data_IF_471489403811
#
_entry.id   IF_471489403811
#
_cell.length_a   1.000
_cell.length_b   1.000
_cell.length_c   1.000
_cell.angle_alpha   90.00
_cell.angle_beta   90.00
_cell.angle_gamma   90.00
#
_symmetry.space_group_name_H-M   'P 1'
#
loop_
_entity.id
_entity.type
_entity.pdbx_description
1 polymer ?
#
# COMPACT_ATOMS: atom_id res chain seq x y z
N UNK A 1 -33.70 -10.59 -14.48
CA UNK A 1 -33.80 -11.99 -14.81
C UNK A 1 -33.09 -12.74 -14.07
N UNK A 2 -33.76 -14.30 -13.37
CA UNK A 2 -33.53 -14.70 -12.20
C UNK A 2 -32.16 -15.49 -11.92
N UNK A 3 -31.34 -15.27 -11.64
CA UNK A 3 -29.84 -15.77 -11.80
C UNK A 3 -29.95 -17.45 -11.77
N UNK A 4 -29.86 -18.49 -12.60
CA UNK A 4 -29.57 -19.54 -12.73
C UNK A 4 -28.20 -20.12 -13.15
N UNK A 5 -27.64 -20.99 -12.46
CA UNK A 5 -26.50 -21.35 -12.42
C UNK A 5 -26.85 -22.82 -13.14
N UNK A 6 -26.20 -23.08 -14.68
CA UNK A 6 -26.88 -24.35 -15.13
C UNK A 6 -25.42 -25.20 -15.50
N UNK A 7 -24.29 -25.05 -15.46
CA UNK A 7 -22.56 -25.47 -15.38
C UNK A 7 -22.39 -25.00 -14.10
N UNK A 8 -21.42 -25.58 -13.42
CA UNK A 8 -20.17 -25.29 -12.64
C UNK A 8 -19.66 -24.46 -13.23
N UNK A 9 -18.55 -23.82 -14.48
CA UNK A 9 -18.13 -22.91 -15.09
C UNK A 9 -18.70 -21.60 -15.02
N UNK A 10 -20.64 -21.53 -14.75
CA UNK A 10 -21.44 -20.39 -14.80
C UNK A 10 -20.83 -19.79 -13.25
N UNK A 11 -20.60 -20.40 -12.11
CA UNK A 11 -20.12 -19.87 -10.79
C UNK A 11 -19.04 -20.03 -9.78
N UNK A 12 -17.86 -20.65 -10.72
CA UNK A 12 -16.43 -21.32 -10.35
C UNK A 12 -15.51 -20.55 -11.06
N UNK A 13 -14.54 -20.07 -9.97
CA UNK A 13 -13.16 -19.67 -10.65
C UNK A 13 -12.35 -20.80 -11.53
N UNK A 14 -11.95 -20.84 -12.72
CA UNK A 14 -11.26 -22.00 -13.55
C UNK A 14 -10.36 -22.45 -13.08
N UNK A 15 -9.61 -22.05 -11.67
CA UNK A 15 -8.16 -22.84 -11.20
C UNK A 15 -9.42 -23.92 -9.99
N UNK A 16 -10.75 -23.35 -9.56
CA UNK A 16 -11.29 -23.99 -8.40
C UNK A 16 -11.72 -25.01 -9.55
N UNK A 17 -12.31 -25.24 -10.44
CA UNK A 17 -12.83 -26.07 -11.28
C UNK A 17 -11.27 -27.38 -11.43
N UNK A 18 -10.18 -26.73 -11.84
CA UNK A 18 -9.04 -27.61 -11.96
C UNK A 18 -9.14 -28.68 -10.80
N UNK A 19 -9.23 -28.17 -9.78
CA UNK A 19 -8.89 -28.59 -8.93
C UNK A 19 -10.02 -29.42 -8.50
N UNK A 20 -10.98 -29.34 -8.40
CA UNK A 20 -12.13 -30.22 -8.57
C UNK A 20 -11.83 -31.55 -9.12
N UNK A 21 -11.60 -31.48 -10.52
CA UNK A 21 -11.49 -32.08 -11.42
C UNK A 21 -10.29 -33.25 -10.84
N UNK A 22 -9.21 -32.65 -10.15
CA UNK A 22 -8.02 -33.15 -9.25
C UNK A 22 -8.41 -34.14 -8.49
N UNK A 23 -9.61 -33.63 -7.98
CA UNK A 23 -10.48 -34.82 -6.50
C UNK A 23 -10.46 -36.05 -7.08
N UNK A 24 -9.78 -37.27 -7.04
CA UNK A 24 -10.64 -38.78 -7.79
C UNK A 24 -11.75 -39.12 -7.30
N UNK A 25 -12.40 -38.31 -6.25
CA UNK A 25 -13.60 -38.64 -5.61
C UNK A 25 -15.01 -37.97 -6.81
N UNK A 26 -14.68 -36.28 -7.03
CA UNK A 26 -15.18 -35.83 -8.02
C UNK A 26 -15.14 -35.89 -9.66
N UNK A 27 -13.97 -36.24 -9.75
CA UNK A 27 -13.86 -36.45 -11.20
C UNK A 27 -14.59 -38.29 -11.47
N UNK A 28 -14.32 -38.92 -10.41
CA UNK A 28 -15.21 -40.04 -10.79
C UNK A 28 -16.92 -40.24 -10.95
N UNK A 29 -17.72 -39.53 -9.99
CA UNK A 29 -18.89 -38.72 -9.97
C UNK A 29 -19.11 -38.11 -11.15
N UNK A 30 -18.26 -37.13 -11.92
CA UNK A 30 -18.48 -36.72 -13.07
C UNK A 30 -18.22 -37.47 -14.44
N UNK A 31 -17.71 -38.06 -14.27
CA UNK A 31 -17.40 -39.17 -15.33
C UNK A 31 -18.47 -40.29 -15.33
N UNK A 32 -18.79 -40.78 -14.35
CA UNK A 32 -19.93 -41.47 -14.40
C UNK A 32 -21.42 -40.83 -15.18
N UNK A 33 -21.77 -39.73 -14.86
CA UNK A 33 -22.91 -39.25 -15.19
C UNK A 33 -22.47 -38.41 -16.68
N UNK A 34 -20.89 -38.73 -17.48
CA UNK A 34 -20.48 -38.43 -18.71
C UNK A 34 -20.62 -37.22 -18.60
N UNK A 35 -20.04 -36.56 -17.72
CA UNK A 35 -19.17 -35.04 -18.22
C UNK A 35 -17.50 -35.93 -18.55
N UNK A 36 -17.16 -34.64 -19.12
CA UNK A 36 -16.22 -34.43 -19.49
C UNK A 36 -14.98 -33.59 -19.31
N UNK A 37 -13.48 -33.72 -19.00
CA UNK A 37 -12.55 -32.61 -18.63
C UNK A 37 -12.78 -31.94 -20.34
N UNK A 38 -12.49 -30.11 -19.75
CA UNK A 38 -12.57 -29.34 -20.94
C UNK A 38 -13.81 -29.17 -21.82
N UNK A 39 -14.45 -29.56 -21.26
CA UNK A 39 -16.14 -29.37 -21.70
C UNK A 39 -16.58 -28.41 -19.87
N UNK A 40 -18.07 -27.70 -20.86
CA UNK A 40 -19.05 -27.56 -18.95
C UNK A 40 -19.14 -28.72 -18.52
N UNK A 41 -19.48 -28.77 -17.34
CA UNK A 41 -19.69 -29.07 -16.25
C UNK A 41 -21.14 -29.05 -15.68
N UNK A 42 -21.91 -30.14 -15.77
CA UNK A 42 -23.53 -29.71 -15.63
C UNK A 42 -23.54 -29.47 -13.88
N UNK A 43 -24.05 -28.79 -13.63
CA UNK A 43 -24.31 -28.76 -11.81
C UNK A 43 -25.97 -29.05 -11.67
N UNK A 44 -25.51 -30.42 -10.43
CA UNK A 44 -26.46 -31.01 -10.08
C UNK A 44 -27.83 -30.44 -9.69
N UNK A 45 -29.08 -31.37 -9.84
CA UNK A 45 -30.38 -30.86 -9.71
C UNK A 45 -31.05 -31.98 -8.77
N UNK A 46 -31.61 -31.33 -8.06
CA UNK A 46 -32.73 -31.60 -7.23
C UNK A 46 -34.09 -32.17 -7.39
N UNK A 47 -34.88 -33.51 -7.29
CA UNK A 47 -36.31 -33.56 -7.97
C UNK A 47 -36.99 -32.64 -8.25
N UNK A 48 -36.75 -31.21 -7.64
CA UNK A 48 -37.78 -29.93 -7.44
C UNK A 48 -36.96 -28.98 -9.01
N UNK A 49 -35.84 -29.26 -9.54
CA UNK A 49 -34.57 -28.78 -10.54
C UNK A 49 -34.56 -27.27 -9.59
N UNK A 50 -33.56 -27.58 -8.56
CA UNK A 50 -33.51 -26.60 -7.92
C UNK A 50 -31.67 -27.26 -8.32
N UNK A 51 -30.63 -26.19 -8.34
CA UNK A 51 -29.35 -26.55 -8.47
C UNK A 51 -28.55 -26.87 -7.01
N UNK A 52 -28.04 -27.77 -7.03
CA UNK A 52 -27.59 -28.24 -5.68
C UNK A 52 -26.13 -28.71 -5.99
N UNK A 53 -25.27 -29.21 -4.55
CA UNK A 53 -24.25 -29.53 -5.07
C UNK A 53 -24.36 -31.48 -4.08
N UNK A 54 -23.99 -32.29 -4.85
CA UNK A 54 -23.75 -33.58 -3.87
C UNK A 54 -22.70 -33.44 -2.98
N UNK A 55 -22.69 -34.38 -2.13
CA UNK A 55 -21.92 -34.76 -1.18
C UNK A 55 -20.74 -34.54 -1.33
N UNK A 56 -20.19 -35.48 -2.60
CA UNK A 56 -18.53 -35.62 -2.90
C UNK A 56 -18.34 -34.44 -3.18
N UNK A 57 -18.91 -33.16 -4.41
CA UNK A 57 -18.95 -31.56 -4.59
C UNK A 57 -18.56 -31.03 -3.62
N UNK A 58 -19.30 -30.97 -2.84
CA UNK A 58 -19.43 -30.34 -1.14
C UNK A 58 -18.18 -30.10 -0.27
N UNK A 59 -17.94 -31.70 0.07
CA UNK A 59 -16.98 -32.06 0.47
C UNK A 59 -15.49 -31.01 -0.17
N UNK A 60 -15.42 -31.82 -1.45
CA UNK A 60 -14.18 -31.43 -2.40
C UNK A 60 -14.17 -29.84 -2.23
N UNK A 61 -14.97 -29.03 -2.49
CA UNK A 61 -15.20 -27.47 -2.20
C UNK A 61 -15.33 -27.42 -1.14
N UNK A 62 -14.99 -27.87 0.20
CA UNK A 62 -14.56 -27.58 1.53
C UNK A 62 -13.72 -27.73 1.80
N UNK A 63 -12.82 -28.91 1.10
CA UNK A 63 -11.23 -29.62 1.28
C UNK A 63 -10.94 -28.57 0.43
N UNK A 64 -10.89 -27.77 -0.66
CA UNK A 64 -9.97 -26.90 -1.50
C UNK A 64 -9.80 -25.52 -0.82
N UNK A 65 -11.00 -24.94 0.04
CA UNK A 65 -10.97 -23.60 0.61
C UNK A 65 -10.09 -23.59 1.68
N UNK A 66 -10.79 -24.76 2.50
CA UNK A 66 -10.40 -24.85 3.98
C UNK A 66 -8.42 -24.89 4.00
N UNK A 67 -7.96 -26.01 2.71
CA UNK A 67 -6.90 -26.22 2.58
C UNK A 67 -5.88 -24.89 2.07
N UNK A 68 -6.21 -24.25 0.85
CA UNK A 68 -5.77 -23.36 0.43
C UNK A 68 -5.79 -22.07 1.53
N UNK A 69 -6.71 -21.42 2.43
CA UNK A 69 -7.13 -20.45 3.11
C UNK A 69 -6.91 -20.63 4.53
N UNK A 70 -7.07 -21.71 5.19
CA UNK A 70 -7.56 -21.68 6.63
C UNK A 70 -5.88 -23.25 6.98
N UNK A 71 -5.45 -23.60 6.40
CA UNK A 71 -4.78 -24.92 6.77
C UNK A 71 -5.56 -25.94 6.85
N UNK A 72 -5.49 -26.70 8.01
CA UNK A 72 -6.03 -27.71 8.73
C UNK A 72 -7.02 -27.30 10.28
N UNK A 73 -7.00 -26.49 10.30
CA UNK A 73 -7.89 -25.50 11.34
C UNK A 73 -9.39 -25.78 11.19
N UNK A 74 -9.97 -26.25 10.35
CA UNK A 74 -11.71 -26.67 9.91
C UNK A 74 -11.74 -27.83 9.64
N UNK A 75 -12.81 -28.60 9.93
CA UNK A 75 -12.42 -29.84 9.76
C UNK A 75 -13.73 -29.83 8.66
N UNK A 76 -13.53 -30.37 7.23
CA UNK A 76 -14.03 -30.00 6.30
C UNK A 76 -15.43 -31.04 5.95
N UNK A 77 -15.64 -31.98 7.05
CA UNK A 77 -17.10 -32.91 7.59
C UNK A 77 -17.74 -31.62 8.42
N UNK A 78 -17.60 -30.62 9.21
CA UNK A 78 -18.20 -29.79 9.54
C UNK A 78 -18.70 -29.10 8.55
N UNK A 79 -18.02 -28.26 7.38
CA UNK A 79 -18.73 -27.29 6.57
C UNK A 79 -19.64 -28.03 5.80
N UNK A 80 -19.51 -29.29 5.60
CA UNK A 80 -20.43 -29.82 4.79
C UNK A 80 -22.01 -29.97 5.68
N UNK A 81 -21.75 -30.28 7.16
CA UNK A 81 -23.04 -30.76 7.83
C UNK A 81 -23.65 -29.16 7.88
N UNK A 82 -23.16 -28.34 7.95
CA UNK A 82 -23.65 -27.21 7.95
C UNK A 82 -24.28 -26.72 6.82
N UNK A 83 -23.64 -26.82 5.33
CA UNK A 83 -24.17 -26.74 4.46
C UNK A 83 -25.73 -27.68 4.22
N UNK A 84 -25.31 -28.66 4.83
CA UNK A 84 -27.16 -29.21 4.50
C UNK A 84 -27.87 -28.72 5.20
N UNK A 85 -27.45 -28.19 6.79
CA UNK A 85 -28.35 -27.51 7.71
C UNK A 85 -29.33 -26.35 7.12
N UNK A 86 -28.07 -25.54 6.69
CA UNK A 86 -28.58 -24.27 5.87
C UNK A 86 -29.22 -24.51 5.11
N UNK A 87 -29.07 -25.06 4.17
CA UNK A 87 -29.34 -24.46 2.12
C UNK A 87 -29.60 -26.09 1.79
N UNK A 88 -29.29 -27.41 2.07
CA UNK A 88 -29.58 -28.41 1.52
C UNK A 88 -28.41 -28.69 0.33
N UNK A 89 -27.23 -28.02 0.58
CA UNK A 89 -26.04 -27.81 -0.51
C UNK A 89 -26.32 -26.90 -1.77
N UNK A 90 -28.06 -25.78 -1.25
CA UNK A 90 -28.39 -24.84 -2.81
C UNK A 90 -27.20 -24.05 -2.81
N UNK A 91 -26.40 -23.45 -3.89
CA UNK A 91 -25.95 -22.46 -3.57
C UNK A 91 -26.68 -20.89 -4.17
N UNK A 92 -27.88 -21.12 -4.27
CA UNK A 92 -29.25 -20.00 -4.87
C UNK A 92 -29.97 -20.51 -3.80
N UNK A 93 -29.94 -20.94 -2.75
CA UNK A 93 -31.15 -20.26 -1.44
C UNK A 93 -30.60 -19.24 -0.97
N UNK A 94 -31.83 -18.54 -0.88
CA UNK A 94 -32.15 -17.75 -0.02
C UNK A 94 -33.30 -18.25 1.66
N UNK A 95 -32.98 -17.37 2.19
CA UNK A 95 -33.92 -16.89 3.61
C UNK A 95 -34.32 -15.72 4.05
N UNK A 96 -35.44 -15.14 3.90
CA UNK A 96 -35.46 -14.46 4.45
C UNK A 96 -36.16 -14.09 6.21
N UNK A 97 -35.00 -13.51 7.27
CA UNK A 97 -35.22 -13.40 8.27
C UNK A 97 -35.94 -12.00 9.07
N UNK A 98 -37.32 -12.49 9.25
CA UNK A 98 -38.06 -10.91 9.90
C UNK A 98 -37.61 -10.24 10.88
N UNK A 99 -37.10 -10.96 11.77
CA UNK A 99 -36.23 -10.49 13.18
C UNK A 99 -34.92 -9.46 12.65
N UNK A 100 -33.85 -9.73 12.26
CA UNK A 100 -32.65 -8.97 11.28
C UNK A 100 -33.51 -8.25 10.01
N UNK A 101 -34.68 -8.38 9.51
CA UNK A 101 -35.27 -7.98 8.54
C UNK A 101 -34.22 -7.56 7.41
N UNK A 102 -33.81 -9.21 6.82
CA UNK A 102 -32.76 -9.09 5.99
C UNK A 102 -32.61 -10.39 5.05
N UNK A 103 -32.13 -10.92 4.26
CA UNK A 103 -32.23 -12.00 3.35
C UNK A 103 -31.09 -12.44 3.53
N UNK A 104 -30.66 -13.60 3.97
CA UNK A 104 -29.55 -14.96 4.07
C UNK A 104 -29.28 -15.60 2.76
N UNK A 105 -27.92 -15.45 2.15
CA UNK A 105 -28.14 -15.85 0.74
C UNK A 105 -26.51 -16.83 0.76
N UNK A 106 -26.57 -18.03 -0.29
CA UNK A 106 -26.27 -18.81 -0.97
C UNK A 106 -26.00 -20.18 -0.07
N UNK A 107 -24.57 -21.00 -0.12
CA UNK A 107 -24.66 -22.55 0.73
C UNK A 107 -24.62 -22.61 2.17
N UNK A 108 -23.81 -21.54 2.57
CA UNK A 108 -23.78 -21.30 3.97
C UNK A 108 -24.61 -20.34 4.72
N UNK A 109 -25.59 -20.03 3.68
CA UNK A 109 -26.67 -18.53 4.59
C UNK A 109 -26.02 -17.91 5.15
N UNK A 110 -25.21 -16.88 4.70
CA UNK A 110 -24.64 -15.49 5.15
C UNK A 110 -25.41 -14.49 4.58
N UNK A 111 -25.17 -13.70 6.07
CA UNK A 111 -26.04 -12.05 5.19
C UNK A 111 -24.77 -10.84 4.01
N UNK A 112 -25.28 -10.73 2.87
CA UNK A 112 -24.20 -9.59 2.45
C UNK A 112 -23.35 -8.82 3.43
N UNK A 113 -24.15 -8.07 4.48
CA UNK A 113 -23.29 -7.64 5.25
C UNK A 113 -22.44 -8.25 6.07
N UNK A 114 -22.71 -9.23 6.61
CA UNK A 114 -21.82 -9.92 7.66
C UNK A 114 -20.98 -9.97 6.86
N UNK A 115 -20.67 -11.05 5.34
CA UNK A 115 -19.58 -11.10 4.31
C UNK A 115 -18.48 -10.36 4.30
N UNK A 116 -19.47 -8.81 3.75
CA UNK A 116 -19.00 -7.78 3.48
C UNK A 116 -17.63 -6.97 4.88
N UNK A 117 -18.77 -7.76 5.58
CA UNK A 117 -17.93 -7.09 7.46
C UNK A 117 -16.49 -8.51 7.62
N UNK A 118 -16.38 -9.97 7.19
CA UNK A 118 -15.49 -10.39 6.68
C UNK A 118 -13.98 -10.60 6.00
N UNK A 119 -14.65 -9.96 4.99
CA UNK A 119 -13.71 -9.80 4.36
C UNK A 119 -13.12 -8.28 3.96
N UNK A 120 -13.39 -7.35 4.68
CA UNK A 120 -12.99 -6.01 4.82
C UNK A 120 -11.55 -6.58 5.78
N UNK A 121 -10.07 -6.58 5.37
CA UNK A 121 -9.05 -6.40 6.19
C UNK A 121 -9.06 -5.61 7.34
N UNK A 122 -9.09 -5.92 8.12
CA UNK A 122 -9.17 -4.60 9.77
C UNK A 122 -7.44 -4.22 9.64
N UNK A 123 -8.00 -2.78 9.47
CA UNK A 123 -7.41 -1.64 9.78
C UNK A 123 -6.83 -1.81 11.28
N UNK A 124 -5.48 -1.70 10.95
CA UNK A 124 -4.69 -1.03 12.33
C UNK A 124 -4.87 -0.41 13.56
N UNK A 125 -6.25 0.13 13.22
CA UNK A 125 -7.09 0.49 14.09
C UNK A 125 -8.43 0.01 14.89
N UNK A 126 -8.83 -0.72 13.56
CA UNK A 126 -10.13 -1.40 14.22
C UNK A 126 -9.48 -2.50 15.12
N UNK A 127 -8.22 -3.46 14.92
CA UNK A 127 -7.38 -3.86 15.61
C UNK A 127 -7.41 -3.49 17.57
N UNK A 128 -6.39 -2.80 16.86
CA UNK A 128 -5.98 -1.85 18.26
C UNK A 128 -7.12 -1.54 19.11
N UNK A 129 -8.12 -0.71 18.33
CA UNK A 129 -9.49 -0.27 19.46
C UNK A 129 -10.16 -1.90 19.60
N UNK A 130 -10.09 -2.92 18.83
CA UNK A 130 -10.92 -4.48 19.48
C UNK A 130 -9.86 -4.30 20.35
N UNK A 131 -8.54 -4.70 20.70
CA UNK A 131 -7.56 -4.74 21.95
C UNK A 131 -8.34 -4.17 23.41
N UNK A 132 -8.76 -3.30 23.04
CA UNK A 132 -8.77 -2.46 24.53
C UNK A 132 -10.55 -2.40 24.47
N UNK A 133 -11.18 -2.69 24.03
CA UNK A 133 -12.42 -2.17 23.62
C UNK A 133 -13.79 -3.94 23.51
N UNK A 134 -12.29 -5.02 22.92
CA UNK A 134 -13.68 -5.79 22.21
C UNK A 134 -14.39 -5.58 20.82
N UNK A 135 -14.16 -6.40 20.07
CA UNK A 135 -14.97 -6.67 18.92
C UNK A 135 -15.67 -5.66 18.79
N UNK A 136 -16.82 -5.62 19.84
CA UNK A 136 -17.64 -4.83 19.36
C UNK A 136 -17.98 -3.14 20.04
N UNK A 137 -16.53 -3.18 20.32
CA UNK A 137 -16.29 -1.64 20.44
C UNK A 137 -15.07 -0.74 19.99
N UNK A 138 -14.77 -1.93 18.89
CA UNK A 138 -13.28 -1.35 17.77
C UNK A 138 -13.77 0.17 17.40
N UNK A 139 -15.22 -0.01 16.74
CA UNK A 139 -15.18 1.41 16.21
C UNK A 139 -16.11 2.47 17.20
N UNK A 140 -16.00 2.02 18.30
CA UNK A 140 -17.46 3.00 19.05
C UNK A 140 -16.05 4.18 19.94
N UNK A 141 -16.49 5.12 19.83
CA UNK A 141 -15.85 6.35 20.53
C UNK A 141 -15.20 6.34 22.13
N UNK A 142 -15.50 5.31 22.36
CA UNK A 142 -14.93 5.02 23.74
C UNK A 142 -13.49 4.25 23.54
N UNK A 143 -13.44 3.58 22.53
CA UNK A 143 -11.89 3.17 22.25
C UNK A 143 -11.09 3.93 21.64
N UNK A 144 -11.36 5.19 21.33
CA UNK A 144 -10.38 6.15 20.06
C UNK A 144 -9.40 7.13 20.85
N UNK A 145 -9.86 7.12 22.35
CA UNK A 145 -8.53 8.04 23.41
C UNK A 145 -7.31 6.71 23.25
N UNK A 146 -7.26 5.30 23.35
CA UNK A 146 -6.47 4.43 23.01
C UNK A 146 -6.12 4.51 22.15
N UNK A 147 -6.24 4.57 20.80
CA UNK A 147 -6.15 4.97 19.45
C UNK A 147 -5.19 5.59 19.48
N UNK A 148 -5.62 6.66 19.97
CA UNK A 148 -4.66 8.06 19.68
C UNK A 148 -3.24 7.90 20.61
N UNK A 149 -3.42 6.99 22.05
CA UNK A 149 -2.30 6.58 22.52
C UNK A 149 -1.66 5.65 21.83
N UNK A 150 -2.21 4.57 21.58
CA UNK A 150 -1.01 4.09 20.55
C UNK A 150 -0.28 4.25 19.50
N UNK A 151 -1.22 5.30 18.68
CA UNK A 151 -0.54 5.79 17.51
C UNK A 151 0.72 6.70 18.40
N UNK A 152 0.60 7.65 19.22
CA UNK A 152 1.97 8.05 19.51
C UNK A 152 3.11 7.71 19.89
N UNK A 153 2.63 6.17 20.81
CA UNK A 153 3.63 5.29 20.91
C UNK A 153 4.13 4.59 20.11
N UNK A 154 3.39 4.22 18.95
CA UNK A 154 3.84 3.48 17.59
C UNK A 154 4.84 4.70 16.80
N UNK A 155 4.38 5.84 17.04
CA UNK A 155 5.05 6.88 16.47
C UNK A 155 6.72 6.95 17.10
N UNK A 156 6.97 6.73 18.07
CA UNK A 156 7.68 7.23 18.88
C UNK A 156 8.71 5.42 19.53
N UNK A 157 8.48 4.55 18.83
CA UNK A 157 9.14 3.01 18.27
C UNK A 157 10.38 3.49 17.60
N UNK A 158 11.47 2.67 17.95
CA UNK A 158 12.46 3.33 16.77
C UNK A 158 12.96 2.72 15.41
N UNK A 159 11.35 1.73 15.03
CA UNK A 159 11.81 1.00 13.85
C UNK A 159 11.20 1.90 12.62
N UNK A 160 11.57 3.18 12.43
CA UNK A 160 10.58 3.82 11.22
C UNK A 160 12.39 4.10 10.22
N UNK A 161 13.32 3.92 10.77
CA UNK A 161 14.48 3.26 10.06
C UNK A 161 14.98 1.99 9.77
N UNK A 162 15.72 1.69 8.33
CA UNK A 162 16.64 0.35 9.00
C UNK A 162 17.85 0.34 9.98
N UNK A 163 18.29 -0.19 10.23
CA UNK A 163 19.48 -0.50 10.88
C UNK A 163 20.69 0.15 10.09
N UNK A 164 20.60 0.00 9.01
CA UNK A 164 22.02 -0.07 7.88
C UNK A 164 21.61 1.70 7.89
N UNK A 165 20.73 2.43 7.82
CA UNK A 165 20.38 3.47 7.36
C UNK A 165 20.78 4.42 8.36
N UNK A 166 20.18 3.94 9.77
CA UNK A 166 20.62 4.81 11.20
C UNK A 166 22.42 4.29 10.95
N UNK A 167 22.95 3.53 11.40
CA UNK A 167 24.53 3.12 10.90
C UNK A 167 24.99 4.26 10.31
N UNK A 168 24.09 5.09 9.08
CA UNK A 168 25.04 5.84 8.16
C UNK A 168 24.39 7.40 8.01
N UNK A 169 23.66 7.40 8.81
CA UNK A 169 23.52 8.93 10.08
C UNK A 169 24.26 9.03 11.29
N UNK A 170 24.64 7.90 12.14
CA UNK A 170 25.26 7.76 13.19
C UNK A 170 27.02 8.05 12.41
N UNK A 171 27.44 7.46 11.31
CA UNK A 171 28.99 7.90 10.50
C UNK A 171 29.02 9.79 9.86
N UNK A 172 28.24 10.05 10.17
CA UNK A 172 28.34 11.54 9.64
C UNK A 172 28.27 12.53 11.22
N UNK A 173 29.32 13.43 10.85
CA UNK A 173 30.31 13.75 11.73
C UNK A 173 29.11 14.89 12.49
N UNK A 174 28.36 15.60 11.58
CA UNK A 174 27.18 16.87 11.99
C UNK A 174 26.19 15.85 12.99
N UNK A 175 25.93 14.91 12.27
CA UNK A 175 24.59 14.25 12.93
C UNK A 175 24.94 13.29 14.28
N UNK A 176 25.85 12.74 14.13
CA UNK A 176 26.41 12.15 15.34
C UNK A 176 27.15 13.33 16.40
N UNK A 177 27.33 14.44 16.22
CA UNK A 177 27.37 15.75 17.42
C UNK A 177 26.35 16.44 17.81
N UNK A 178 25.47 16.15 16.98
CA UNK A 178 24.07 16.75 17.74
C UNK A 178 23.01 15.51 18.62
N UNK A 179 23.26 14.13 17.96
CA UNK A 179 22.47 13.37 18.69
C UNK A 179 23.34 13.26 20.15
N UNK A 180 24.63 12.93 19.97
CA UNK A 180 25.51 12.83 21.43
C UNK A 180 25.30 14.16 22.06
N UNK A 181 24.79 15.40 21.76
CA UNK A 181 24.34 16.24 22.15
C UNK A 181 23.22 16.03 23.28
N UNK A 182 22.43 15.44 22.16
CA UNK A 182 20.89 14.94 23.48
C UNK A 182 20.87 14.23 24.38
N UNK A 183 22.12 13.37 23.91
CA UNK A 183 22.31 12.21 25.11
C UNK A 183 21.75 10.88 24.46
N UNK A 184 21.39 11.37 23.15
CA UNK A 184 21.32 9.88 22.20
C UNK A 184 21.98 8.89 22.13
N UNK A 185 22.35 7.35 21.82
CA UNK A 185 22.70 6.32 21.83
C UNK A 185 22.98 5.58 20.41
N UNK A 186 23.75 5.36 20.03
CA UNK A 186 23.88 4.49 19.11
C UNK A 186 22.77 3.30 18.89
N UNK A 187 21.80 3.10 17.39
CA UNK A 187 21.10 2.02 17.95
C UNK A 187 20.13 2.27 18.76
N UNK A 188 20.32 3.75 19.48
CA UNK A 188 18.98 4.21 20.09
C UNK A 188 18.52 5.45 19.72
N UNK A 189 18.57 5.66 19.04
CA UNK A 189 18.05 7.28 19.07
C UNK A 189 16.86 7.91 18.87
N UNK A 190 15.79 8.76 19.55
CA UNK A 190 14.51 9.38 19.06
C UNK A 190 14.58 10.44 17.61
N UNK A 191 13.55 10.56 17.44
CA UNK A 191 13.37 11.74 16.40
C UNK A 191 13.15 13.22 17.30
N UNK A 192 13.34 14.27 16.62
CA UNK A 192 13.03 15.52 17.43
C UNK A 192 11.58 15.55 17.67
N UNK A 193 11.18 16.65 18.40
CA UNK A 193 9.51 16.46 19.09
C UNK A 193 9.32 17.94 18.64
N UNK A 194 8.56 18.83 18.34
CA UNK A 194 7.67 19.80 18.62
C UNK A 194 6.96 19.68 19.78
N UNK A 195 6.65 21.33 20.50
CA UNK A 195 5.73 21.43 21.42
C UNK A 195 4.36 20.74 21.25
N UNK A 196 3.71 20.63 19.83
CA UNK A 196 2.52 20.15 20.00
C UNK A 196 3.07 18.17 19.94
N UNK A 197 3.85 17.85 20.47
CA UNK A 197 4.27 16.40 20.45
C UNK A 197 4.45 15.83 19.03
N UNK A 198 4.47 16.53 18.00
CA UNK A 198 4.68 15.92 16.15
C UNK A 198 6.29 15.72 16.18
N UNK A 199 6.98 14.11 15.79
CA UNK A 199 8.08 14.26 15.43
C UNK A 199 8.28 14.79 14.30
N UNK A 200 9.54 15.69 14.26
CA UNK A 200 9.90 16.28 12.77
C UNK A 200 11.57 15.62 12.50
N UNK A 201 12.39 15.78 11.49
CA UNK A 201 14.01 16.21 11.52
C UNK A 201 14.35 17.29 11.63
N UNK A 202 15.28 17.52 12.63
CA UNK A 202 16.28 18.50 12.43
C UNK A 202 17.05 19.06 11.18
N UNK A 203 17.05 20.02 10.66
CA UNK A 203 17.60 20.30 9.20
C UNK A 203 18.93 19.60 8.98
N UNK A 204 19.99 19.08 10.20
CA UNK A 204 20.89 18.25 10.12
C UNK A 204 20.46 16.98 9.80
N UNK A 205 19.70 16.34 10.42
CA UNK A 205 18.85 15.12 10.37
C UNK A 205 18.95 15.00 9.13
N UNK A 206 17.65 16.15 8.19
CA UNK A 206 17.20 15.89 6.91
C UNK A 206 18.14 15.98 5.99
N UNK A 207 19.45 16.88 6.12
CA UNK A 207 20.43 17.39 5.04
C UNK A 207 20.91 15.54 4.86
N UNK A 208 21.41 15.14 6.12
CA UNK A 208 22.21 13.51 6.10
C UNK A 208 20.66 12.39 5.45
N UNK A 209 19.71 12.48 5.46
CA UNK A 209 18.25 11.73 4.92
C UNK A 209 18.78 11.73 3.31
N UNK A 210 18.41 12.93 2.88
CA UNK A 210 18.34 13.15 1.93
C UNK A 210 20.20 13.39 0.91
N UNK A 211 21.14 13.19 1.58
CA UNK A 211 22.69 12.84 1.08
C UNK A 211 22.61 11.88 0.96
N UNK A 212 22.41 10.50 1.66
CA UNK A 212 22.32 9.10 2.12
C UNK A 212 21.49 8.72 0.78
N UNK A 213 20.28 9.03 0.31
CA UNK A 213 19.28 8.44 -0.34
C UNK A 213 20.07 9.15 -1.94
N UNK A 214 20.30 10.20 -2.02
CA UNK A 214 20.97 10.84 -3.46
C UNK A 214 22.54 9.96 -3.84
N UNK A 215 22.90 9.66 -2.81
CA UNK A 215 24.47 9.12 -2.80
C UNK A 215 24.02 7.52 -3.49
N UNK A 216 23.35 7.28 -2.60
CA UNK A 216 22.79 5.80 -2.99
C UNK A 216 21.89 5.10 -4.04
N UNK A 217 21.10 5.94 -3.84
CA UNK A 217 20.19 5.89 -5.14
C UNK A 217 20.13 6.55 -6.73
N UNK A 218 20.84 7.62 -6.59
CA UNK A 218 20.77 9.11 -7.61
C UNK A 218 21.72 9.42 -7.65
N UNK A 219 23.35 8.89 -8.09
CA UNK A 219 24.60 9.38 -7.68
C UNK A 219 24.91 10.03 -9.15
N UNK A 220 24.32 9.11 -10.10
CA UNK A 220 24.22 9.80 -11.72
C UNK A 220 23.38 11.01 -11.62
N UNK A 221 22.51 11.38 -11.00
CA UNK A 221 21.94 12.71 -11.19
C UNK A 221 22.10 13.59 -10.31
N UNK A 222 21.46 14.85 -11.28
CA UNK A 222 22.58 16.19 -10.79
C UNK A 222 21.10 16.38 -9.60
N UNK A 223 21.19 16.24 -8.78
CA UNK A 223 20.21 16.72 -7.24
C UNK A 223 20.92 16.88 -6.07
N UNK A 224 21.24 18.17 -6.08
CA UNK A 224 21.50 18.36 -4.50
C UNK A 224 20.66 18.13 -3.43
N UNK A 225 21.26 17.78 -2.28
CA UNK A 225 20.07 17.47 -1.15
C UNK A 225 19.45 18.58 -0.29
N UNK A 226 19.98 19.98 -0.78
CA UNK A 226 19.41 21.03 -0.66
C UNK A 226 18.52 21.30 -0.53
N UNK A 227 18.00 20.95 -2.36
CA UNK A 227 16.90 20.90 -2.90
C UNK A 227 16.13 20.27 -2.37
N UNK A 228 16.26 18.91 -2.01
CA UNK A 228 15.40 17.92 -1.44
C UNK A 228 15.14 18.72 0.19
N UNK A 229 16.00 19.56 0.85
CA UNK A 229 15.65 19.90 2.04
C UNK A 229 14.61 20.55 1.94
N UNK A 230 15.22 21.78 1.42
CA UNK A 230 13.81 23.33 0.94
C UNK A 230 12.33 22.60 0.80
N UNK A 231 12.06 22.03 0.01
CA UNK A 231 11.44 21.28 -0.33
C UNK A 231 10.58 20.38 0.73
N UNK A 232 11.43 19.81 1.31
CA UNK A 232 10.55 19.20 2.71
C UNK A 232 10.39 20.26 3.64
N UNK A 233 11.04 21.77 3.94
CA UNK A 233 10.33 22.34 4.47
C UNK A 233 9.28 22.97 3.95
N UNK A 234 9.64 23.71 2.72
CA UNK A 234 7.98 24.18 2.27
C UNK A 234 6.67 23.18 2.36
N UNK A 235 7.21 21.78 1.95
CA UNK A 235 5.70 21.07 1.93
C UNK A 235 5.28 20.39 3.13
N UNK A 236 6.26 20.13 4.71
CA UNK A 236 5.56 19.33 5.64
C UNK A 236 6.24 20.08 6.93
N UNK A 237 6.89 21.01 6.70
CA UNK A 237 7.84 21.63 8.04
C UNK A 237 8.91 20.40 8.35
N UNK A 238 8.77 19.44 7.62
CA UNK A 238 9.83 18.24 8.17
C UNK A 238 9.73 17.34 8.97
N UNK A 239 7.88 17.61 8.87
CA UNK A 239 6.99 16.64 9.81
C UNK A 239 7.18 15.42 9.41
N UNK A 240 7.85 14.14 10.24
CA UNK A 240 7.56 12.77 9.55
C UNK A 240 5.67 12.54 9.20
N UNK A 241 5.21 12.68 9.45
CA UNK A 241 3.86 12.38 9.47
C UNK A 241 3.22 13.50 8.39
N UNK A 242 4.21 14.33 7.48
CA UNK A 242 3.77 15.22 7.13
C UNK A 242 2.56 16.34 7.43
N UNK A 243 2.09 17.21 6.32
CA UNK A 243 1.08 18.15 6.85
C UNK A 243 -0.36 18.33 6.01
N UNK A 244 -1.48 18.07 6.49
CA UNK A 244 -2.88 18.17 5.97
C UNK A 244 -2.73 16.74 5.29
N UNK A 245 -2.95 16.87 3.91
CA UNK A 245 -3.27 15.58 3.18
C UNK A 245 -2.26 15.09 2.95
N UNK A 246 -0.98 15.83 2.64
CA UNK A 246 0.06 15.50 2.27
C UNK A 246 0.96 14.54 3.19
N UNK A 247 1.70 12.68 3.20
CA UNK A 247 2.04 12.07 3.92
C UNK A 247 3.52 12.54 3.99
N UNK A 248 4.06 12.13 4.40
CA UNK A 248 5.59 12.05 4.71
C UNK A 248 6.36 13.48 5.00
N UNK A 249 7.65 13.35 5.05
CA UNK A 249 8.72 14.72 4.61
C UNK A 249 8.52 15.52 3.53
N UNK A 250 8.07 15.04 2.26
CA UNK A 250 8.24 15.07 0.96
C UNK A 250 7.06 15.47 0.64
N UNK A 251 5.22 14.98 1.16
CA UNK A 251 4.31 15.00 1.07
C UNK A 251 3.63 14.42 -0.71
N UNK A 252 4.87 13.42 -0.54
CA UNK A 252 3.91 12.48 -1.38
C UNK A 252 2.53 11.99 -0.93
N UNK A 253 1.69 11.94 -1.95
CA UNK A 253 0.94 10.85 -1.63
C UNK A 253 1.11 9.52 -2.38
N UNK A 254 0.05 8.47 -1.65
CA UNK A 254 0.95 6.55 -1.95
C UNK A 254 0.55 6.13 -3.35
N UNK A 255 -0.76 7.05 -3.89
CA UNK A 255 -1.05 6.80 -5.63
C UNK A 255 0.09 7.05 -6.09
N UNK A 256 0.53 8.55 -6.25
CA UNK A 256 2.10 8.82 -7.04
C UNK A 256 3.32 8.08 -6.25
N UNK A 257 3.36 7.75 -5.51
CA UNK A 257 4.91 7.14 -4.69
C UNK A 257 4.74 5.48 -5.31
N UNK A 258 3.32 4.58 -5.68
CA UNK A 258 3.15 3.45 -6.46
C UNK A 258 2.91 3.51 -7.60
N UNK A 259 2.71 4.46 -8.60
CA UNK A 259 3.09 4.69 -9.95
C UNK A 259 4.63 4.93 -9.93
N UNK A 260 5.31 5.60 -9.20
CA UNK A 260 7.01 5.76 -9.61
C UNK A 260 7.74 4.13 -8.92
N UNK A 261 7.36 3.53 -8.42
CA UNK A 261 7.56 2.10 -8.04
C UNK A 261 6.71 1.50 -9.53
N UNK A 262 5.51 0.99 -9.17
CA UNK A 262 4.91 -0.11 -10.71
C UNK A 262 5.43 0.04 -11.74
N UNK A 263 5.75 1.45 -12.36
CA UNK A 263 5.34 2.04 -13.49
C UNK A 263 6.98 2.61 -14.17
N UNK A 264 7.43 3.59 -12.99
CA UNK A 264 8.77 4.31 -13.44
C UNK A 264 10.02 3.51 -13.01
N UNK A 265 10.01 2.31 -12.27
CA UNK A 265 11.42 1.35 -11.91
C UNK A 265 11.91 1.93 -10.74
N UNK A 266 11.82 2.74 -9.90
CA UNK A 266 11.86 3.27 -8.85
C UNK A 266 11.49 1.95 -7.69
N UNK A 267 12.68 0.99 -7.56
CA UNK A 267 12.36 -0.14 -6.60
C UNK A 267 13.05 -0.65 -5.04
N UNK A 268 14.21 0.95 -4.90
CA UNK A 268 15.08 0.20 -3.85
C UNK A 268 14.33 0.43 -2.68
N UNK A 269 13.50 1.20 -2.44
CA UNK A 269 12.48 0.79 -1.26
C UNK A 269 10.99 0.56 -1.80
N UNK A 270 10.58 -0.74 -0.83
CA UNK A 270 9.40 -1.30 -0.89
C UNK A 270 8.08 -1.06 -0.35
N UNK A 271 7.53 -0.60 -1.36
CA UNK A 271 6.35 0.12 -0.74
C UNK A 271 5.27 -0.98 -0.60
N UNK A 272 4.69 -1.35 0.71
CA UNK A 272 3.47 -1.98 1.25
C UNK A 272 2.13 -1.51 1.49
N UNK A 273 2.33 -0.46 2.02
CA UNK A 273 1.42 0.80 2.38
C UNK A 273 1.44 2.40 2.60
N UNK A 274 -0.02 2.90 2.20
CA UNK A 274 0.50 3.95 2.64
C UNK A 274 1.20 4.50 3.88
N UNK A 275 1.42 4.03 4.76
CA UNK A 275 2.01 4.86 6.27
C UNK A 275 3.56 4.13 5.87
N UNK A 276 4.02 3.44 4.91
CA UNK A 276 5.44 3.36 4.67
C UNK A 276 6.03 4.71 4.07
N UNK A 277 5.57 5.72 3.94
CA UNK A 277 5.62 7.13 3.39
C UNK A 277 5.90 8.15 4.68
N UNK A 278 5.49 7.41 5.84
CA UNK A 278 5.82 8.71 7.19
C UNK A 278 7.19 8.20 7.48
N UNK A 279 7.62 7.18 6.93
CA UNK A 279 9.58 6.58 7.18
C UNK A 279 10.54 7.66 6.33
N UNK A 280 11.05 8.33 7.46
CA UNK A 280 11.98 9.32 6.29
C UNK A 280 12.78 8.96 5.18
N UNK A 281 13.38 7.80 5.22
CA UNK A 281 14.06 7.42 3.88
C UNK A 281 13.13 7.04 2.90
N UNK A 282 12.07 5.95 2.98
CA UNK A 282 11.29 6.22 2.25
C UNK A 282 10.74 7.47 1.40
N UNK A 283 10.19 8.04 2.67
CA UNK A 283 9.53 9.63 2.15
C UNK A 283 10.83 10.83 1.29
N UNK A 284 11.85 10.29 1.56
CA UNK A 284 12.69 11.00 0.54
C UNK A 284 12.61 10.73 -0.82
N UNK A 285 13.22 8.91 -0.90
CA UNK A 285 13.77 8.38 -1.78
C UNK A 285 12.67 8.55 -2.77
N UNK A 286 11.57 8.79 -2.40
CA UNK A 286 9.98 8.73 -3.38
C UNK A 286 9.83 10.11 -3.87
N UNK A 287 9.95 11.11 -3.00
CA UNK A 287 10.58 12.51 -3.30
C UNK A 287 11.50 12.96 -4.23
N UNK A 288 12.73 12.48 -4.42
CA UNK A 288 14.10 12.21 -5.20
C UNK A 288 13.53 11.53 -6.20
N UNK A 289 12.78 10.81 -6.72
CA UNK A 289 12.27 9.86 -7.71
C UNK A 289 11.42 11.36 -8.41
N UNK A 290 10.28 11.52 -7.63
CA UNK A 290 9.30 12.78 -8.35
C UNK A 290 9.96 13.88 -8.99
N UNK A 291 11.03 14.36 -8.13
CA UNK A 291 11.79 14.99 -8.66
C UNK A 291 12.96 14.98 -9.93
N UNK A 292 13.42 13.93 -10.24
CA UNK A 292 13.59 13.21 -11.26
C UNK A 292 13.01 13.12 -11.97
N UNK A 293 11.26 12.41 -12.13
CA UNK A 293 10.66 12.42 -13.62
C UNK A 293 10.30 13.27 -13.91
N UNK A 294 10.32 14.90 -12.79
CA UNK A 294 9.53 16.37 -13.26
C UNK A 294 10.27 16.79 -14.08
N UNK A 295 11.74 16.08 -13.88
CA UNK A 295 12.53 17.08 -14.98
C UNK A 295 13.06 16.10 -16.02
N UNK A 296 12.55 15.46 -16.22
CA UNK A 296 12.07 15.07 -17.67
C UNK A 296 10.77 15.16 -18.16
N UNK A 297 9.81 15.69 -17.40
CA UNK A 297 8.47 15.87 -17.59
C UNK A 297 8.18 15.89 -18.71
N UNK A 298 7.39 15.31 -19.99
CA UNK A 298 6.33 14.76 -21.17
C UNK A 298 7.82 14.47 -22.16
N UNK A 299 8.99 14.01 -22.01
CA UNK A 299 9.95 13.90 -22.39
C UNK A 299 10.92 15.43 -23.12
N UNK A 300 10.82 16.36 -22.49
CA UNK A 300 11.61 17.80 -22.17
C UNK A 300 12.36 17.66 -20.71
N UNK A 301 13.05 18.32 -21.37
CA UNK A 301 13.98 18.84 -19.95
C UNK A 301 13.48 20.11 -19.58
N UNK A 302 13.00 20.34 -17.74
CA UNK A 302 12.55 21.01 -17.66
C UNK A 302 13.39 22.65 -16.83
N UNK A 303 12.74 23.45 -16.59
CA UNK A 303 12.98 23.96 -15.55
C UNK A 303 13.22 24.03 -14.31
N UNK A 304 13.82 24.44 -13.58
CA UNK A 304 14.06 23.98 -11.81
C UNK A 304 12.71 25.16 -11.31
N UNK A 305 12.26 26.35 -11.77
CA UNK A 305 11.42 27.18 -10.95
C UNK A 305 9.83 25.30 -12.28
N UNK A 306 9.93 25.26 -13.17
CA UNK A 306 8.38 24.53 -12.93
C UNK A 306 8.84 22.76 -12.75
N UNK A 307 9.99 22.66 -12.28
CA UNK A 307 10.08 21.26 -11.52
C UNK A 307 9.58 21.49 -10.33
N UNK A 308 9.64 22.48 -9.52
CA UNK A 308 9.41 23.02 -7.77
C UNK A 308 7.64 23.20 -7.65
N UNK A 309 7.61 24.12 -8.78
CA UNK A 309 6.01 23.91 -9.17
C UNK A 309 5.32 22.69 -9.09
N UNK A 310 5.35 22.08 -10.08
CA UNK A 310 4.87 21.03 -10.41
C UNK A 310 5.11 19.81 -9.15
N UNK A 311 6.04 19.88 -8.58
CA UNK A 311 6.27 18.87 -7.58
C UNK A 311 5.01 19.37 -6.48
N UNK A 312 4.71 20.68 -5.77
CA UNK A 312 3.29 21.15 -4.93
C UNK A 312 2.35 21.13 -5.59
N UNK A 313 1.98 21.73 -6.75
CA UNK A 313 0.92 21.82 -6.83
C UNK A 313 0.23 20.82 -8.05
N UNK A 314 1.22 20.11 -8.89
CA UNK A 314 0.92 18.58 -9.78
C UNK A 314 1.69 19.59 -10.73
N UNK A 315 2.08 18.46 -12.11
CA UNK A 315 2.58 19.38 -13.41
C UNK A 315 1.07 20.16 -14.47
N UNK A 316 0.29 19.42 -14.65
CA UNK A 316 -1.03 19.38 -14.98
C UNK A 316 -1.73 21.00 -14.33
N UNK A 317 -1.08 21.44 -13.09
CA UNK A 317 -1.63 22.63 -12.52
C UNK A 317 -0.35 24.04 -12.81
N UNK A 318 0.39 23.35 -13.10
CA UNK A 318 1.63 25.01 -13.05
C UNK A 318 1.28 25.96 -14.61
N UNK A 319 1.06 27.37 -13.74
CA UNK A 319 0.77 28.16 -15.06
C UNK A 319 2.45 28.68 -15.35
N UNK A 320 2.72 28.76 -16.47
CA UNK A 320 3.62 29.35 -17.03
C UNK A 320 4.28 30.71 -17.06
N UNK A 321 3.29 31.46 -16.44
CA UNK A 321 2.89 33.26 -16.36
C UNK A 321 3.41 33.58 -15.40
N UNK A 322 3.29 32.82 -14.29
CA UNK A 322 3.32 33.10 -12.69
C UNK A 322 4.66 32.58 -11.93
N UNK A 323 5.59 33.60 -11.55
CA UNK A 323 6.69 33.14 -10.65
C UNK A 323 6.00 32.47 -9.25
N UNK A 324 4.76 31.99 -8.96
CA UNK A 324 3.88 31.84 -7.72
C UNK A 324 4.88 32.03 -7.09
N UNK A 325 3.79 32.02 -5.80
CA UNK A 325 4.27 32.39 -4.46
C UNK A 325 5.03 31.12 -3.80
N UNK A 326 4.86 30.01 -4.65
CA UNK A 326 5.26 29.06 -3.48
C UNK A 326 6.95 28.68 -3.84
N UNK A 327 7.29 29.04 -5.32
CA UNK A 327 8.93 29.32 -5.62
C UNK A 327 10.13 30.24 -4.77
N UNK A 328 8.69 31.42 -4.65
CA UNK A 328 9.67 32.88 -3.21
C UNK A 328 9.72 31.60 -1.85
N UNK A 329 8.98 30.92 -1.44
CA UNK A 329 9.39 29.75 -0.32
C UNK A 329 9.55 29.25 -0.26
N UNK A 330 10.25 28.44 -1.65
CA UNK A 330 11.24 26.72 -2.02
C UNK A 330 12.70 28.14 -1.57
N UNK A 331 12.78 29.00 -2.07
CA UNK A 331 14.09 30.11 -2.48
C UNK A 331 14.18 30.45 -0.58
N UNK A 332 13.34 31.02 -0.47
CA UNK A 332 13.13 31.49 1.12
C UNK A 332 14.22 30.01 2.25
N UNK A 333 13.05 28.91 1.70
CA UNK A 333 13.76 27.81 2.48
C UNK A 333 15.44 27.26 2.16
N UNK A 334 15.23 27.35 0.69
CA UNK A 334 16.90 27.12 0.18
C UNK A 334 17.92 27.68 0.70
N UNK A 335 17.77 28.92 1.14
CA UNK A 335 18.62 30.06 1.85
C UNK A 335 19.32 29.35 3.41
N UNK A 336 18.51 28.73 4.05
CA UNK A 336 18.82 27.47 5.01
C UNK A 336 19.75 26.33 4.93
N UNK A 337 20.06 25.94 3.47
CA UNK A 337 20.88 24.82 3.47
C UNK A 337 22.05 25.20 2.32
N UNK A 338 22.21 25.95 1.64
CA UNK A 338 22.89 26.50 0.80
C UNK A 338 23.76 28.19 1.13
N UNK A 339 24.92 28.45 0.78
CA UNK A 339 25.36 29.82 0.74
C UNK A 339 24.94 30.59 -0.72
N UNK A 340 24.04 31.20 -0.94
CA UNK A 340 22.71 31.57 -1.79
C UNK A 340 23.74 32.14 -3.05
N UNK A 341 25.00 32.19 -3.19
CA UNK A 341 25.45 32.59 -4.99
C UNK A 341 25.75 31.05 -5.75
N UNK A 342 25.59 30.49 -5.36
CA UNK A 342 25.82 28.98 -6.42
C UNK A 342 24.87 28.46 -7.12
N UNK A 343 23.55 28.67 -6.81
CA UNK A 343 22.62 28.33 -7.59
C UNK A 343 21.71 28.56 -8.69
N UNK A 344 22.42 29.70 -9.23
CA UNK A 344 22.27 30.18 -10.75
C UNK A 344 23.14 29.81 -12.34
N UNK A 345 23.72 28.33 -11.33
CA UNK A 345 24.65 27.64 -12.63
C UNK A 345 24.26 26.52 -12.83
N UNK A 346 23.15 25.82 -11.65
CA UNK A 346 22.60 24.55 -11.51
C UNK A 346 22.21 23.92 -12.69
N UNK A 347 21.64 24.09 -13.80
CA UNK A 347 20.79 23.27 -14.77
C UNK A 347 21.98 23.38 -15.95
N UNK A 348 22.96 22.92 -16.64
CA UNK A 348 23.64 23.02 -17.28
C UNK A 348 22.52 22.00 -18.53
N UNK A 349 22.93 22.96 -19.77
CA UNK A 349 21.54 22.52 -20.75
C UNK A 349 22.16 20.96 -21.52
N UNK A 350 22.27 19.91 -20.60
CA UNK A 350 22.55 18.82 -20.93
C UNK A 350 22.04 18.03 -20.14
N UNK A 351 20.74 17.58 -20.41
CA UNK A 351 20.43 16.40 -19.70
C UNK A 351 20.09 15.80 -21.22
N UNK A 352 21.57 14.59 -21.51
CA UNK A 352 21.59 13.75 -22.06
C UNK A 352 21.37 12.36 -21.51
N UNK A 353 20.31 11.56 -21.89
CA UNK A 353 20.82 9.63 -21.41
C UNK A 353 21.45 9.66 -22.81
N UNK A 354 22.47 9.02 -22.83
CA UNK A 354 22.77 8.65 -24.42
C UNK A 354 22.13 6.91 -23.99
N UNK A 355 21.02 6.74 -25.13
CA UNK A 355 20.85 5.92 -25.39
C UNK A 355 21.73 4.63 -25.38
N UNK A 356 21.88 3.71 -24.75
CA UNK A 356 23.22 2.78 -25.08
C UNK A 356 21.99 1.94 -26.00
N UNK A 357 22.29 1.77 -27.68
CA UNK A 357 21.94 1.42 -29.02
C UNK A 357 22.59 -0.53 -28.39
N UNK A 358 21.30 -1.15 -27.90
CA UNK A 358 21.75 -2.61 -28.17
C UNK A 358 21.34 -2.69 -29.36
N UNK A 359 21.92 -3.57 -30.18
CA UNK A 359 21.34 -3.78 -31.84
C UNK A 359 20.14 -4.38 -31.41
N UNK A 360 19.66 -4.57 -32.37
CA UNK A 360 19.09 -6.20 -33.26
C UNK A 360 17.91 -5.69 -34.50
N UNK A 361 18.30 -6.56 -35.56
CA UNK A 361 17.97 -7.01 -37.19
C UNK A 361 17.42 -5.80 -38.10
N UNK A 362 19.06 -5.99 -39.26
CA UNK A 362 18.85 -5.90 -40.58
C UNK A 362 18.74 -6.92 -41.25
N UNK A 363 17.38 -7.09 -41.87
CA UNK A 363 17.15 -8.02 -42.92
C UNK A 363 16.46 -7.30 -43.79
#
# INVERSE_FOLDING_TARGET
>A
MAVSYKYWDDCVDPHDLEELWSSPCVAAEWLDVGETKGQKVHLSRDPDGNAYLTQTEMKAVAEIIIHRHFGSQIDPDMICAIADLQSDRQPLATRYDKKAKSTSVGIMQLFPKTADWLARERSEEFIIRAYKGGTKKATHKSTLPYWQRYRLVKESLPSRASPEDMEEMWNRHDVSKEWTKTGEKKGKVRFSIDEKKKPYLSRVELKAVADIILTKHFSTKPIKPSVLCALAEVISLRFLNGVGPRAGITGIDYSTASWLYNEMGFRAYNLNQGDDLCKPFFSMYFGAAYLVWLAEYEGSSRTPEFVVQAYILGPKNVNPQDSGPQWLKFEQALSHYEDVKKFREYVPSHFTCEHSESSVYDR
#
